data_IF_788937257738
#
_entry.id   IF_788937257738
#
_cell.length_a   1.000
_cell.length_b   1.000
_cell.length_c   1.000
_cell.angle_alpha   90.00
_cell.angle_beta   90.00
_cell.angle_gamma   90.00
#
_symmetry.space_group_name_H-M   'P 1'
#
loop_
_entity.id
_entity.type
_entity.pdbx_description
1 polymer ?
#
# COMPACT_ATOMS: atom_id res chain seq x y z
N UNK A 1 -24.26 18.62 -17.37
CA UNK A 1 -24.42 19.42 -16.30
C UNK A 1 -22.79 18.79 -15.29
N UNK A 2 -22.42 20.05 -14.64
CA UNK A 2 -20.77 19.30 -14.06
C UNK A 2 -21.49 19.33 -12.76
N UNK A 3 -20.92 17.61 -12.09
CA UNK A 3 -21.27 17.61 -10.68
C UNK A 3 -20.52 18.99 -9.84
N UNK A 4 -21.69 19.69 -9.71
CA UNK A 4 -20.51 20.39 -8.62
C UNK A 4 -20.94 20.09 -7.25
N UNK A 5 -20.10 19.98 -6.48
CA UNK A 5 -20.30 19.18 -5.19
C UNK A 5 -20.94 20.40 -4.37
N UNK A 6 -21.97 19.46 -3.63
CA UNK A 6 -23.09 20.91 -2.51
C UNK A 6 -22.16 21.25 -1.97
N UNK A 7 -22.76 22.94 -0.91
CA UNK A 7 -21.94 24.05 -0.94
C UNK A 7 -22.29 23.22 0.74
N UNK A 8 -20.59 23.09 1.45
CA UNK A 8 -20.37 22.48 2.69
C UNK A 8 -20.76 24.16 3.31
N UNK A 9 -20.93 23.84 5.08
CA UNK A 9 -20.62 24.73 5.80
C UNK A 9 -19.59 25.53 5.82
N UNK A 10 -19.96 26.78 5.91
CA UNK A 10 -18.64 28.32 5.75
C UNK A 10 -17.67 27.78 7.03
N UNK A 11 -16.99 27.09 6.08
CA UNK A 11 -15.72 26.87 7.17
C UNK A 11 -14.56 28.16 6.99
N UNK A 12 -13.99 28.84 8.27
CA UNK A 12 -13.26 29.91 8.05
C UNK A 12 -12.54 29.78 7.12
N UNK A 13 -12.01 30.93 6.60
CA UNK A 13 -11.19 31.23 5.25
C UNK A 13 -9.78 31.68 5.51
N UNK A 14 -9.73 31.22 6.82
CA UNK A 14 -8.15 32.04 7.27
C UNK A 14 -7.20 30.35 7.78
N UNK A 15 -7.98 28.91 7.59
CA UNK A 15 -7.49 28.06 8.21
C UNK A 15 -6.86 27.34 7.31
N UNK A 16 -5.71 26.88 7.51
CA UNK A 16 -4.83 25.93 6.23
C UNK A 16 -5.27 24.84 5.55
N UNK A 17 -5.48 24.43 4.60
CA UNK A 17 -6.32 23.77 3.84
C UNK A 17 -5.20 22.17 4.27
N UNK A 18 -5.95 21.12 4.42
CA UNK A 18 -5.75 19.74 5.41
C UNK A 18 -5.85 18.94 4.85
N UNK A 19 -4.44 17.72 3.97
CA UNK A 19 -4.89 16.59 3.38
C UNK A 19 -4.83 15.74 4.40
N UNK A 20 -5.35 14.47 4.73
CA UNK A 20 -5.20 13.45 5.43
C UNK A 20 -5.11 11.94 4.47
N UNK A 21 -3.73 11.41 4.71
CA UNK A 21 -3.32 10.41 3.84
C UNK A 21 -3.58 9.20 4.75
N UNK A 22 -4.48 8.20 4.36
CA UNK A 22 -4.32 6.83 5.33
C UNK A 22 -4.53 5.86 4.29
N UNK A 23 -4.16 4.20 5.17
CA UNK A 23 -4.36 3.30 4.66
C UNK A 23 -6.24 2.98 4.30
N UNK A 24 -6.61 2.94 5.64
CA UNK A 24 -7.59 2.78 6.21
C UNK A 24 -8.81 3.31 6.93
N UNK A 25 -9.78 3.73 6.58
CA UNK A 25 -10.76 4.61 7.42
C UNK A 25 -11.62 4.30 8.45
N UNK A 26 -10.64 4.06 9.13
CA UNK A 26 -11.44 3.50 10.90
C UNK A 26 -12.29 5.24 11.43
N UNK A 27 -12.78 4.44 12.69
CA UNK A 27 -13.32 5.51 13.33
C UNK A 27 -12.26 6.30 14.20
N UNK A 28 -11.13 5.78 14.18
CA UNK A 28 -10.09 6.37 15.14
C UNK A 28 -9.56 7.69 14.17
N UNK A 29 -9.34 6.79 13.16
CA UNK A 29 -8.78 7.89 11.41
C UNK A 29 -9.66 9.41 11.52
N UNK A 30 -11.53 9.25 11.23
CA UNK A 30 -12.28 10.02 11.34
C UNK A 30 -12.45 10.72 12.40
N UNK A 31 -11.80 10.58 13.58
CA UNK A 31 -11.69 11.29 14.56
C UNK A 31 -10.55 12.23 14.48
N UNK A 32 -9.60 11.37 14.04
CA UNK A 32 -8.21 12.41 13.73
C UNK A 32 -8.66 13.33 12.87
N UNK A 33 -9.24 12.74 11.45
CA UNK A 33 -9.44 14.28 10.59
C UNK A 33 -10.23 14.95 10.77
N UNK A 34 -11.31 14.79 12.23
CA UNK A 34 -12.14 15.85 12.31
C UNK A 34 -11.91 17.01 13.23
N UNK A 35 -10.55 16.07 13.98
CA UNK A 35 -9.52 17.40 15.24
C UNK A 35 -8.67 17.96 14.16
N UNK A 36 -7.76 17.65 13.26
CA UNK A 36 -6.97 18.31 12.08
C UNK A 36 -7.88 18.97 11.35
N UNK A 37 -8.83 19.51 11.40
CA UNK A 37 -9.51 20.16 10.18
C UNK A 37 -8.90 19.32 9.04
N UNK A 38 -9.21 18.12 8.73
CA UNK A 38 -9.40 18.03 7.36
C UNK A 38 -10.37 18.79 6.20
N UNK A 39 -9.90 18.60 4.89
CA UNK A 39 -10.74 19.01 3.54
C UNK A 39 -10.92 17.59 3.26
N UNK A 40 -10.08 17.04 2.65
CA UNK A 40 -9.88 15.82 2.02
C UNK A 40 -9.25 14.69 2.41
N UNK A 41 -9.95 13.93 3.44
CA UNK A 41 -9.18 12.28 2.93
C UNK A 41 -8.71 11.63 1.78
N UNK A 42 -7.50 11.23 1.88
CA UNK A 42 -7.27 10.24 0.80
C UNK A 42 -6.62 9.15 1.41
N UNK A 43 -7.79 8.11 1.28
CA UNK A 43 -7.76 6.92 1.72
C UNK A 43 -7.60 5.93 1.02
N UNK A 44 -6.21 5.35 0.52
CA UNK A 44 -5.97 4.00 -0.01
C UNK A 44 -6.87 2.78 -0.76
N UNK A 45 -7.42 2.09 0.90
CA UNK A 45 -8.64 1.40 0.59
C UNK A 45 -10.00 2.17 0.22
N UNK A 46 -10.62 0.99 -0.65
CA UNK A 46 -12.13 2.26 -1.01
C UNK A 46 -13.26 1.49 0.01
N UNK A 47 -13.59 2.73 0.71
CA UNK A 47 -14.32 3.02 1.63
C UNK A 47 -15.50 2.41 1.42
N UNK A 48 -16.34 2.57 0.06
CA UNK A 48 -17.57 2.06 -0.41
C UNK A 48 -17.06 1.17 -1.23
N UNK A 49 -16.65 0.14 -1.00
CA UNK A 49 -16.29 -1.23 -1.92
C UNK A 49 -17.16 -2.13 -2.35
N UNK A 50 -18.40 -2.16 -2.11
CA UNK A 50 -19.55 -2.76 -2.08
C UNK A 50 -20.84 -1.80 -2.29
N UNK A 51 -21.32 -1.71 -3.24
CA UNK A 51 -22.27 -0.81 -3.80
C UNK A 51 -23.51 -0.83 -2.24
N UNK A 52 -23.70 0.78 -1.70
CA UNK A 52 -24.59 1.06 -0.49
C UNK A 52 -25.96 0.80 -0.85
N UNK A 53 -27.05 0.03 -0.32
CA UNK A 53 -28.18 0.04 -0.25
C UNK A 53 -29.21 0.75 0.11
N UNK A 54 -28.54 1.24 1.93
CA UNK A 54 -28.69 2.34 2.69
C UNK A 54 -27.64 3.11 3.28
N UNK A 55 -28.07 4.09 3.85
CA UNK A 55 -26.87 5.13 4.08
C UNK A 55 -27.29 5.40 5.79
N UNK A 56 -26.74 4.47 6.71
CA UNK A 56 -27.77 5.25 8.32
C UNK A 56 -26.82 4.87 9.27
N UNK A 57 -26.62 5.16 10.34
CA UNK A 57 -26.05 5.02 11.45
C UNK A 57 -25.86 3.52 12.12
N UNK A 58 -26.55 2.69 11.65
CA UNK A 58 -26.41 1.60 12.58
C UNK A 58 -24.95 0.53 12.00
N UNK A 59 -24.65 0.95 10.88
CA UNK A 59 -23.36 0.28 10.19
C UNK A 59 -22.29 0.76 10.40
N UNK A 60 -21.23 0.25 11.72
CA UNK A 60 -20.02 1.34 11.70
C UNK A 60 -19.22 2.14 10.90
N UNK A 61 -19.52 1.63 9.57
CA UNK A 61 -18.59 2.50 8.46
C UNK A 61 -19.50 3.25 7.66
N UNK A 62 -20.59 3.27 7.87
CA UNK A 62 -22.08 4.14 7.09
C UNK A 62 -21.91 5.17 8.37
N UNK A 63 -21.99 4.86 9.44
CA UNK A 63 -22.09 5.78 10.50
C UNK A 63 -20.94 7.10 10.14
N UNK A 64 -19.70 6.71 10.18
CA UNK A 64 -18.42 7.25 9.82
C UNK A 64 -18.55 8.11 8.71
N UNK A 65 -19.16 7.80 7.38
CA UNK A 65 -19.37 8.59 6.00
C UNK A 65 -20.20 9.23 6.92
N UNK A 66 -21.02 9.66 7.22
CA UNK A 66 -22.53 10.19 7.60
C UNK A 66 -21.60 11.49 8.56
N UNK A 67 -20.75 11.32 9.31
CA UNK A 67 -20.17 12.09 10.25
C UNK A 67 -18.93 13.02 9.57
N UNK A 68 -18.52 12.21 8.33
CA UNK A 68 -17.65 13.41 7.28
C UNK A 68 -18.53 14.12 6.28
N UNK A 69 -19.66 13.25 5.85
CA UNK A 69 -20.81 14.26 5.35
C UNK A 69 -21.24 15.43 6.25
N UNK A 70 -21.42 15.18 7.24
CA UNK A 70 -22.32 16.42 7.95
C UNK A 70 -20.87 17.61 8.56
N UNK A 71 -19.70 17.13 8.45
CA UNK A 71 -18.28 17.99 8.44
C UNK A 71 -18.28 18.81 7.47
N UNK A 72 -18.61 17.66 6.01
CA UNK A 72 -18.30 18.44 4.54
C UNK A 72 -16.54 18.23 4.44
N UNK A 73 -16.08 16.81 4.85
CA UNK A 73 -15.23 16.43 4.61
C UNK A 73 -15.46 14.90 3.23
N UNK A 74 -14.67 15.05 2.09
CA UNK A 74 -14.36 14.66 0.91
C UNK A 74 -13.18 13.28 1.36
N UNK A 75 -13.75 12.40 0.55
CA UNK A 75 -13.52 10.96 0.60
C UNK A 75 -12.82 10.56 -0.74
N UNK A 76 -11.08 10.35 -1.53
CA UNK A 76 -10.79 9.91 -2.52
C UNK A 76 -9.84 8.71 -2.33
N UNK A 77 -10.23 7.70 -3.00
CA UNK A 77 -9.53 6.32 -2.84
C UNK A 77 -8.66 5.85 -4.16
N UNK A 78 -7.72 5.90 -4.57
CA UNK A 78 -6.79 5.66 -5.46
C UNK A 78 -6.50 4.27 -5.44
N UNK A 79 -6.45 3.38 -4.62
CA UNK A 79 -6.55 1.78 -4.75
C UNK A 79 -5.87 1.35 -5.41
N UNK A 80 -6.38 0.36 -6.22
CA UNK A 80 -5.24 -0.42 -7.68
C UNK A 80 -5.02 0.47 -8.46
N UNK A 81 -5.44 1.91 -8.76
CA UNK A 81 -4.71 2.96 -9.66
C UNK A 81 -3.56 2.90 -9.40
N UNK A 82 -3.20 3.46 -7.91
CA UNK A 82 -1.47 3.13 -7.82
C UNK A 82 -0.85 2.31 -7.51
N UNK A 83 -1.46 1.27 -7.32
CA UNK A 83 -0.71 -0.53 -7.38
C UNK A 83 -0.05 -0.50 -8.71
N UNK A 84 -0.79 -0.05 -9.70
CA UNK A 84 -0.57 -0.38 -11.36
C UNK A 84 0.78 0.87 -11.89
N UNK A 85 0.11 2.44 -11.28
CA UNK A 85 0.90 3.29 -11.77
C UNK A 85 2.63 3.21 -11.73
N UNK A 86 3.21 3.51 -12.99
CA UNK A 86 4.20 3.91 -12.68
C UNK A 86 5.04 4.78 -11.33
N UNK A 87 5.73 4.23 -10.99
CA UNK A 87 6.40 5.08 -9.21
C UNK A 87 5.26 4.93 -8.05
N UNK A 88 4.39 4.11 -8.60
CA UNK A 88 3.24 3.91 -7.18
C UNK A 88 3.92 2.91 -6.38
N UNK A 89 2.96 2.30 -5.69
CA UNK A 89 3.49 1.55 -4.49
C UNK A 89 4.31 0.23 -4.73
N UNK A 90 3.79 -0.78 -5.43
CA UNK A 90 5.13 -1.73 -6.42
C UNK A 90 6.02 -1.17 -6.85
N UNK A 91 6.42 0.27 -7.23
CA UNK A 91 7.70 0.39 -7.47
C UNK A 91 8.33 0.25 -6.26
N UNK A 92 7.41 1.38 -5.54
CA UNK A 92 8.33 1.75 -4.08
C UNK A 92 8.92 0.42 -2.87
N UNK A 93 7.89 -0.94 -2.88
CA UNK A 93 8.10 -1.90 -2.54
C UNK A 93 9.62 -2.68 -3.14
N UNK A 94 9.44 -2.19 -4.56
CA UNK A 94 11.07 -2.41 -5.18
C UNK A 94 12.10 -1.61 -4.78
N UNK A 95 11.55 -0.14 -4.57
CA UNK A 95 12.93 0.55 -4.11
C UNK A 95 13.49 0.47 -2.89
N UNK A 96 12.68 -0.42 -1.83
CA UNK A 96 13.33 -0.60 -0.54
C UNK A 96 13.98 -1.87 -0.50
N UNK A 97 13.89 -2.74 -1.03
CA UNK A 97 14.69 -3.92 -1.35
C UNK A 97 15.76 -4.02 -2.26
N UNK A 98 16.21 -3.02 -2.54
CA UNK A 98 17.32 -2.54 -3.52
C UNK A 98 18.33 -1.76 -3.12
N UNK A 99 19.20 -1.70 -3.07
CA UNK A 99 20.60 -0.62 -2.74
C UNK A 99 19.72 0.76 -3.71
N UNK A 100 20.54 2.00 -3.37
CA UNK A 100 19.56 2.66 -3.47
C UNK A 100 20.44 3.64 -4.24
N UNK A 101 21.80 2.82 -4.85
CA UNK A 101 22.61 3.71 -6.18
C UNK A 101 22.77 2.46 -6.96
N UNK A 102 21.58 1.53 -6.84
CA UNK A 102 21.69 0.74 -8.21
C UNK A 102 20.58 0.39 -9.11
N UNK A 103 20.38 0.56 -10.49
CA UNK A 103 19.58 0.54 -11.09
C UNK A 103 18.91 -0.83 -11.04
N UNK A 104 17.82 -1.24 -11.50
CA UNK A 104 17.73 -2.57 -11.25
C UNK A 104 16.96 -2.35 -12.73
N UNK A 105 16.29 -3.43 -13.60
CA UNK A 105 15.48 -3.62 -14.68
C UNK A 105 14.14 -4.82 -14.14
N UNK A 106 12.93 -3.47 -14.02
CA UNK A 106 11.72 -3.88 -13.21
C UNK A 106 10.99 -4.19 -14.70
N UNK A 107 10.03 -5.26 -14.23
CA UNK A 107 9.08 -5.55 -15.26
C UNK A 107 7.34 -5.23 -14.28
N UNK A 108 6.39 -5.32 -14.99
CA UNK A 108 5.30 -5.56 -14.54
C UNK A 108 4.94 -7.19 -14.16
N UNK A 109 4.50 -7.58 -13.03
CA UNK A 109 4.01 -8.98 -13.32
C UNK A 109 2.85 -9.36 -13.57
N UNK A 110 1.73 -8.60 -13.83
CA UNK A 110 0.60 -8.59 -14.26
C UNK A 110 -0.03 -7.07 -15.18
N UNK A 111 -0.14 -6.92 -16.41
CA UNK A 111 -0.35 -6.21 -17.18
C UNK A 111 -1.88 -5.83 -16.53
N UNK A 112 -2.07 -4.58 -16.60
CA UNK A 112 -3.48 -4.22 -16.64
C UNK A 112 -4.58 -4.76 -17.84
N UNK A 113 -5.75 -4.70 -17.88
CA UNK A 113 -6.32 -5.61 -18.96
C UNK A 113 -7.06 -4.66 -19.92
N UNK A 114 -7.11 -3.24 -19.06
CA UNK A 114 -8.18 -2.40 -19.92
C UNK A 114 -7.04 -1.23 -20.61
N UNK A 115 -7.58 -0.44 -21.79
CA UNK A 115 -6.23 -0.20 -22.94
C UNK A 115 -5.75 1.22 -22.17
N UNK A 116 -4.42 1.13 -22.21
CA UNK A 116 -4.08 2.51 -21.66
C UNK A 116 -4.52 3.98 -22.53
N UNK A 117 -4.66 5.09 -21.94
CA UNK A 117 -5.23 6.37 -22.28
C UNK A 117 -4.02 6.86 -23.07
N UNK A 118 -3.66 7.90 -24.27
CA UNK A 118 -2.85 8.10 -25.12
C UNK A 118 -1.69 8.38 -24.17
N UNK A 119 -2.01 9.06 -22.70
CA UNK A 119 -0.90 9.76 -21.90
C UNK A 119 -0.37 8.61 -21.63
N UNK A 120 -0.59 7.64 -21.55
CA UNK A 120 0.17 6.54 -20.82
C UNK A 120 0.56 5.31 -21.70
N UNK A 121 0.79 5.30 -22.76
CA UNK A 121 1.11 4.24 -24.11
C UNK A 121 2.55 4.57 -23.66
N UNK A 122 3.14 3.50 -24.03
CA UNK A 122 4.56 2.60 -23.80
C UNK A 122 4.96 2.79 -22.17
N UNK A 123 3.86 3.51 -21.50
CA UNK A 123 4.64 2.87 -20.13
C UNK A 123 4.50 1.55 -19.05
N UNK A 124 4.83 0.79 -18.39
CA UNK A 124 4.71 -0.33 -17.68
C UNK A 124 4.07 -0.18 -16.51
N UNK A 125 2.56 -0.27 -17.06
CA UNK A 125 1.35 -0.12 -16.13
C UNK A 125 0.97 -1.20 -15.89
N UNK A 126 0.47 -1.73 -14.51
CA UNK A 126 0.28 -3.13 -14.01
C UNK A 126 0.47 -3.62 -12.75
N UNK A 127 0.01 -4.73 -12.09
CA UNK A 127 0.29 -4.98 -11.09
C UNK A 127 1.13 -5.52 -10.63
N UNK A 128 1.91 -5.69 -9.36
CA UNK A 128 3.02 -5.96 -9.13
C UNK A 128 4.13 -6.08 -10.11
N UNK A 129 5.19 -6.05 -9.25
CA UNK A 129 6.11 -6.06 -10.19
C UNK A 129 7.49 -7.13 -10.15
N UNK A 130 8.27 -7.46 -11.01
CA UNK A 130 9.08 -8.18 -11.20
C UNK A 130 10.19 -7.59 -11.29
N UNK A 131 12.02 -8.22 -10.66
CA UNK A 131 12.96 -7.16 -11.11
C UNK A 131 14.13 -8.58 -10.99
N UNK A 132 15.35 -7.96 -11.48
CA UNK A 132 16.56 -8.74 -11.32
C UNK A 132 17.46 -7.82 -10.39
N UNK A 133 18.18 -8.14 -9.68
CA UNK A 133 19.17 -7.64 -8.88
C UNK A 133 20.61 -8.10 -10.06
N UNK A 134 21.71 -6.74 -9.93
CA UNK A 134 22.53 -6.90 -11.01
C UNK A 134 23.55 -7.68 -9.72
N UNK A 135 23.62 -7.76 -8.67
CA UNK A 135 24.36 -8.33 -7.66
C UNK A 135 23.24 -9.39 -6.56
N UNK A 136 23.77 -10.49 -6.63
CA UNK A 136 22.76 -11.10 -5.36
C UNK A 136 23.03 -10.55 -3.96
N UNK A 137 21.98 -10.95 -3.57
CA UNK A 137 22.43 -10.36 -2.01
C UNK A 137 21.62 -11.87 -1.18
N UNK A 138 21.50 -12.22 0.24
CA UNK A 138 21.32 -13.17 0.83
C UNK A 138 19.73 -12.92 1.17
N UNK A 139 18.91 -14.28 1.09
CA UNK A 139 18.14 -14.03 1.77
C UNK A 139 17.51 -12.80 3.01
N UNK A 140 18.59 -13.10 4.18
CA UNK A 140 18.47 -12.37 5.43
C UNK A 140 18.79 -11.19 5.20
N UNK A 141 19.08 -10.56 3.95
CA UNK A 141 19.89 -8.97 3.77
C UNK A 141 18.33 -8.66 2.50
N UNK A 142 17.89 -9.57 2.49
CA UNK A 142 16.21 -9.15 1.53
C UNK A 142 15.11 -8.96 2.70
N UNK A 143 15.26 -9.53 3.83
CA UNK A 143 14.10 -9.64 5.15
C UNK A 143 14.74 -8.47 5.71
N UNK A 144 15.65 -8.59 6.03
CA UNK A 144 16.04 -7.13 7.04
C UNK A 144 15.97 -5.76 6.13
N UNK A 145 15.89 -5.76 4.67
CA UNK A 145 15.73 -4.40 4.05
C UNK A 145 13.95 -4.63 3.96
N UNK A 146 13.25 -5.82 3.73
CA UNK A 146 11.63 -5.36 3.25
C UNK A 146 11.31 -5.06 4.69
N UNK A 147 11.49 -5.38 6.09
CA UNK A 147 11.65 -4.63 7.51
C UNK A 147 11.38 -3.56 8.05
N UNK A 148 12.46 -3.36 7.59
CA UNK A 148 12.98 -1.39 7.92
C UNK A 148 12.59 -0.70 6.95
N UNK A 149 12.17 -0.87 5.63
CA UNK A 149 11.41 -0.17 4.51
C UNK A 149 9.76 0.35 5.25
N UNK A 150 9.24 -1.09 5.34
CA UNK A 150 7.54 -1.18 5.54
C UNK A 150 7.44 -0.46 7.21
N UNK A 151 8.32 -0.22 7.45
CA UNK A 151 8.60 0.55 8.97
C UNK A 151 9.21 -0.36 10.49
N UNK A 152 9.86 -1.11 10.02
CA UNK A 152 11.12 -1.84 11.35
C UNK A 152 10.08 -3.36 11.49
N UNK A 153 9.21 -4.30 11.04
CA UNK A 153 8.55 -4.99 11.36
C UNK A 153 9.22 -5.90 11.79
N UNK A 154 9.21 -6.60 13.37
CA UNK A 154 10.08 -7.22 13.91
C UNK A 154 9.71 -8.89 13.34
N UNK A 155 8.75 -9.27 13.13
CA UNK A 155 7.85 -10.59 12.57
C UNK A 155 7.97 -10.40 11.17
N UNK A 156 8.49 -11.47 10.41
CA UNK A 156 7.92 -11.70 8.46
C UNK A 156 7.31 -13.42 8.84
N UNK A 157 6.48 -13.18 8.27
CA UNK A 157 6.21 -14.86 7.83
C UNK A 157 6.73 -15.48 6.75
N UNK A 158 7.70 -16.30 6.15
CA UNK A 158 8.33 -16.56 5.30
C UNK A 158 7.53 -18.34 5.05
N UNK A 159 7.68 -18.45 4.05
CA UNK A 159 7.72 -19.75 3.70
C UNK A 159 8.27 -20.52 3.05
N UNK A 160 9.18 -21.30 3.13
CA UNK A 160 10.41 -21.70 2.51
C UNK A 160 9.90 -23.15 2.07
N UNK A 161 10.80 -23.33 0.47
CA UNK A 161 10.72 -24.28 -0.21
C UNK A 161 11.33 -25.83 0.79
N UNK A 162 10.75 -26.95 0.89
CA UNK A 162 11.28 -28.15 0.94
C UNK A 162 12.74 -28.08 1.16
N UNK A 163 13.50 -27.71 0.17
CA UNK A 163 14.68 -28.23 -0.02
C UNK A 163 16.11 -27.02 0.80
N UNK A 164 15.31 -25.55 1.12
CA UNK A 164 15.84 -24.46 1.95
C UNK A 164 15.31 -24.83 3.69
N UNK A 165 16.29 -25.56 4.04
CA UNK A 165 16.12 -26.00 5.76
C UNK A 165 16.05 -25.05 6.86
N UNK A 166 17.43 -24.16 6.43
CA UNK A 166 17.07 -22.53 7.60
C UNK A 166 17.29 -21.27 6.52
N UNK A 167 17.20 -20.14 7.62
CA UNK A 167 17.53 -18.39 7.23
C UNK A 167 18.67 -18.32 6.94
N UNK A 168 19.76 -18.92 7.44
CA UNK A 168 21.15 -18.88 8.10
C UNK A 168 22.46 -18.54 7.11
N UNK A 169 21.73 -18.27 5.77
CA UNK A 169 22.41 -17.02 4.72
C UNK A 169 23.53 -17.45 3.70
N UNK A 170 23.23 -18.47 3.25
CA UNK A 170 23.73 -18.83 1.85
C UNK A 170 23.26 -18.83 0.92
N UNK A 171 21.66 -18.82 0.80
CA UNK A 171 21.04 -18.52 -0.13
C UNK A 171 21.05 -17.50 -1.03
N UNK A 172 21.78 -16.99 -2.52
CA UNK A 172 21.86 -16.05 -3.01
C UNK A 172 20.52 -15.64 -4.25
N UNK A 173 20.00 -14.77 -3.98
CA UNK A 173 18.69 -14.24 -4.44
C UNK A 173 19.28 -13.14 -5.50
N UNK A 174 18.80 -13.26 -6.71
CA UNK A 174 18.34 -12.06 -7.54
C UNK A 174 16.99 -11.64 -8.29
N UNK A 175 16.54 -12.48 -8.42
CA UNK A 175 15.41 -12.62 -9.30
C UNK A 175 14.06 -12.44 -8.04
N UNK A 176 13.22 -11.24 -7.57
CA UNK A 176 12.17 -11.04 -6.82
C UNK A 176 10.88 -10.63 -7.24
N UNK A 177 9.67 -11.02 -7.27
CA UNK A 177 8.44 -10.11 -7.49
C UNK A 177 7.78 -9.61 -6.36
N UNK A 178 6.85 -8.34 -6.33
CA UNK A 178 6.28 -8.20 -4.95
C UNK A 178 5.44 -7.93 -5.86
N UNK A 179 4.29 -7.82 -4.48
CA UNK A 179 2.77 -7.36 -5.00
C UNK A 179 2.17 -6.43 -3.20
N UNK A 180 2.21 -5.83 -3.29
CA UNK A 180 1.53 -5.29 -2.06
C UNK A 180 0.16 -5.62 -1.72
N UNK A 181 -0.37 -5.59 -0.68
CA UNK A 181 -2.00 -6.32 -0.56
C UNK A 181 -1.68 -8.15 -0.99
N UNK A 182 -3.03 -8.51 -1.32
CA UNK A 182 -3.14 -9.51 -1.80
C UNK A 182 -2.87 -10.08 -3.08
N UNK A 183 -1.58 -10.61 -3.01
CA UNK A 183 -0.59 -10.51 -4.21
C UNK A 183 -0.94 -11.79 -4.85
N UNK A 184 -1.82 -13.18 -4.56
CA UNK A 184 -1.37 -14.47 -5.09
C UNK A 184 -1.34 -14.66 -6.39
N UNK A 185 -2.80 -14.12 -6.89
CA UNK A 185 -3.43 -14.20 -8.08
C UNK A 185 -2.16 -13.13 -9.46
N UNK A 186 -1.74 -12.03 -8.91
CA UNK A 186 -0.26 -11.60 -9.70
C UNK A 186 0.62 -12.22 -9.79
N UNK A 187 0.99 -12.32 -8.64
CA UNK A 187 2.16 -13.62 -8.75
C UNK A 187 2.62 -14.83 -8.96
N UNK A 188 1.41 -15.38 -9.37
CA UNK A 188 1.16 -16.74 -9.73
C UNK A 188 1.89 -17.67 -11.03
N UNK A 189 2.53 -16.93 -11.41
CA UNK A 189 3.16 -17.12 -13.17
C UNK A 189 4.66 -16.76 -12.44
N UNK A 190 4.72 -15.77 -11.93
CA UNK A 190 6.71 -15.61 -11.63
C UNK A 190 7.36 -16.14 -11.81
N UNK A 191 8.57 -15.86 -12.64
CA UNK A 191 9.64 -16.90 -12.35
C UNK A 191 10.87 -16.21 -11.18
N UNK A 192 10.52 -15.93 -10.27
CA UNK A 192 11.40 -15.16 -9.56
C UNK A 192 11.36 -15.99 -8.21
N UNK A 193 12.41 -16.00 -7.80
CA UNK A 193 12.86 -16.88 -6.48
C UNK A 193 12.43 -16.76 -5.05
N UNK A 194 11.93 -15.31 -4.83
CA UNK A 194 11.55 -14.24 -3.89
C UNK A 194 10.25 -14.23 -4.31
N UNK A 195 9.08 -14.24 -3.63
CA UNK A 195 7.12 -13.27 -3.73
C UNK A 195 7.23 -12.86 -2.48
N UNK A 196 7.18 -11.25 -2.62
CA UNK A 196 6.93 -10.55 -1.17
C UNK A 196 5.26 -10.14 -1.85
N UNK A 197 4.52 -10.25 -0.47
CA UNK A 197 3.08 -9.35 -0.85
C UNK A 197 2.80 -9.52 1.17
N UNK A 198 1.74 -8.52 0.82
CA UNK A 198 0.61 -8.63 2.24
C UNK A 198 0.40 -9.38 2.66
N UNK A 199 -0.13 -10.32 1.88
CA UNK A 199 -0.95 -11.93 2.29
C UNK A 199 -1.35 -12.80 1.42
N UNK A 200 -0.77 -13.82 1.51
CA UNK A 200 -1.44 -14.86 0.67
C UNK A 200 -1.91 -16.26 1.45
N UNK A 201 -2.83 -17.08 0.65
CA UNK A 201 -3.48 -17.80 1.13
C UNK A 201 -2.88 -19.18 0.96
N UNK A 202 -3.17 -20.21 2.39
CA UNK A 202 -2.22 -21.05 2.35
C UNK A 202 -1.88 -22.49 1.24
N UNK A 203 -2.67 -22.29 0.17
CA UNK A 203 -2.45 -22.98 -0.97
C UNK A 203 -1.78 -23.04 -2.02
N UNK A 204 -1.88 -21.28 -1.87
CA UNK A 204 -0.74 -20.68 -2.97
C UNK A 204 0.60 -20.44 -2.22
N UNK A 205 0.69 -20.45 -1.48
CA UNK A 205 1.79 -20.59 -0.21
C UNK A 205 2.72 -22.08 -0.59
N UNK A 206 1.79 -23.15 -0.26
CA UNK A 206 2.22 -24.31 -0.47
C UNK A 206 2.94 -24.55 -2.45
N UNK A 207 1.75 -23.97 -3.03
CA UNK A 207 2.15 -24.26 -4.42
C UNK A 207 3.45 -23.13 -4.66
N UNK A 208 3.72 -22.35 -4.54
CA UNK A 208 5.05 -21.60 -4.69
C UNK A 208 6.10 -22.60 -4.07
N UNK A 209 5.89 -22.68 -2.67
CA UNK A 209 7.33 -23.63 -2.14
C UNK A 209 7.43 -25.04 -2.99
N UNK A 210 6.73 -25.47 -3.30
CA UNK A 210 7.00 -26.35 -3.84
C UNK A 210 7.63 -26.17 -5.92
N UNK A 211 7.22 -24.91 -5.82
CA UNK A 211 7.85 -24.73 -7.44
C UNK A 211 9.03 -23.87 -6.76
N UNK A 212 10.07 -24.51 -5.38
CA UNK A 212 11.22 -23.90 -5.33
C UNK A 212 11.22 -22.52 -4.75
N UNK A 213 10.19 -21.56 -4.61
CA UNK A 213 10.05 -20.14 -4.66
C UNK A 213 10.27 -19.84 -3.04
N UNK A 214 10.40 -18.73 -2.24
CA UNK A 214 10.09 -18.57 -1.60
C UNK A 214 8.78 -17.47 -0.90
N UNK A 215 8.44 -17.13 -0.22
CA UNK A 215 6.85 -16.31 0.17
C UNK A 215 7.27 -15.44 1.23
N UNK A 216 7.33 -14.22 1.15
CA UNK A 216 7.10 -13.05 2.28
C UNK A 216 6.16 -12.72 2.31
N UNK A 217 5.28 -13.19 3.46
CA UNK A 217 4.20 -12.02 3.73
C UNK A 217 4.29 -11.05 4.83
N UNK A 218 3.36 -9.94 5.40
CA UNK A 218 4.09 -8.95 5.80
C UNK A 218 2.52 -8.50 6.36
N UNK A 219 1.65 -9.00 6.35
CA UNK A 219 0.19 -8.79 6.58
C UNK A 219 -0.31 -7.68 6.23
N UNK A 220 -1.55 -7.43 5.24
CA UNK A 220 -2.18 -6.79 4.06
C UNK A 220 -1.48 -5.63 4.07
N UNK A 221 -2.24 -4.50 5.08
CA UNK A 221 -1.96 -3.15 5.35
C UNK A 221 -0.44 -2.77 5.21
N UNK A 222 0.62 -3.69 6.08
CA UNK A 222 1.61 -2.76 6.06
C UNK A 222 2.60 -3.15 5.13
N UNK A 223 1.98 -3.84 4.14
CA UNK A 223 3.05 -3.97 2.84
C UNK A 223 2.96 -2.34 2.27
N UNK A 224 1.84 -1.47 2.73
CA UNK A 224 1.06 -0.58 1.61
C UNK A 224 1.55 0.64 2.76
N UNK A 225 1.24 1.13 3.93
CA UNK A 225 0.86 2.29 4.87
C UNK A 225 1.95 2.71 4.87
N UNK A 226 3.55 2.56 4.80
CA UNK A 226 4.66 3.37 4.73
C UNK A 226 4.85 3.90 3.27
N UNK A 227 4.61 3.66 2.34
CA UNK A 227 4.85 4.28 1.08
C UNK A 227 3.45 5.41 0.85
N UNK A 228 2.77 5.52 1.63
CA UNK A 228 1.41 7.05 1.70
C UNK A 228 2.70 8.27 2.20
N UNK A 229 3.23 7.75 3.52
CA UNK A 229 4.39 8.64 4.20
C UNK A 229 6.18 8.92 3.64
N UNK A 230 6.51 7.73 2.70
CA UNK A 230 7.97 7.82 2.13
C UNK A 230 7.68 8.24 0.93
N UNK A 231 6.16 8.30 -0.16
CA UNK A 231 6.20 8.50 -1.13
C UNK A 231 5.24 9.13 -1.60
N UNK A 232 3.97 8.77 -1.20
CA UNK A 232 2.75 9.34 -1.82
C UNK A 232 2.72 11.18 -1.35
N UNK A 233 2.93 11.51 -0.01
CA UNK A 233 2.68 12.35 0.89
C UNK A 233 3.80 13.43 -0.42
N UNK A 234 5.13 13.23 -0.31
CA UNK A 234 5.86 14.24 -0.94
C UNK A 234 5.82 14.19 -2.96
N UNK A 235 5.03 13.45 -3.06
CA UNK A 235 4.55 13.58 -4.29
C UNK A 235 3.40 14.42 -4.92
N UNK A 236 2.92 14.42 -3.46
CA UNK A 236 1.44 15.33 -3.42
C UNK A 236 1.33 16.30 -3.18
N UNK A 237 2.95 16.59 -2.02
CA UNK A 237 3.24 17.76 -1.80
C UNK A 237 3.76 18.64 -2.60
N UNK A 238 4.48 17.76 -3.63
CA UNK A 238 5.31 18.99 -4.72
C UNK A 238 4.12 19.33 -5.98
N UNK A 239 3.28 18.07 -6.09
CA UNK A 239 2.43 18.41 -7.06
C UNK A 239 0.95 19.58 -6.36
N UNK A 240 0.65 19.70 -5.38
CA UNK A 240 -0.06 20.93 -4.50
C UNK A 240 0.97 22.51 -5.11
N UNK A 241 2.15 21.95 -4.55
CA UNK A 241 2.34 23.67 -4.88
C UNK A 241 2.74 23.94 -6.70
N UNK A 242 3.21 23.32 -7.16
CA UNK A 242 3.01 23.14 -8.69
C UNK A 242 1.59 24.03 -9.42
N UNK A 243 0.69 23.21 -8.50
CA UNK A 243 -1.06 23.28 -8.87
C UNK A 243 -1.63 25.21 -8.35
N UNK A 244 -0.21 25.42 -7.33
CA UNK A 244 -0.72 27.10 -6.84
C UNK A 244 -1.42 26.61 -4.83
N UNK A 245 -1.60 25.60 -4.81
CA UNK A 245 -2.09 25.21 -3.02
C UNK A 245 -0.81 24.67 -2.12
N UNK A 246 0.15 25.38 -2.34
CA UNK A 246 1.80 25.35 -2.03
C UNK A 246 1.91 25.45 -0.32
N UNK A 247 -0.30 26.36 0.37
CA UNK A 247 0.16 26.49 1.27
C UNK A 247 -1.08 25.06 2.08
N UNK A 248 -1.31 24.35 1.48
CA UNK A 248 -2.31 22.90 1.98
C UNK A 248 -0.83 22.03 2.69
N UNK A 249 -1.41 21.94 3.86
CA UNK A 249 -1.03 20.85 4.49
C UNK A 249 -0.97 19.29 4.27
N UNK A 250 -0.21 18.72 3.90
CA UNK A 250 -0.67 16.82 3.70
C UNK A 250 0.02 16.09 4.81
N UNK A 251 -0.83 15.59 5.87
CA UNK A 251 -0.73 14.42 6.76
C UNK A 251 -0.80 12.95 7.04
N UNK A 252 -0.01 11.98 7.21
CA UNK A 252 -0.60 10.57 6.88
C UNK A 252 -1.48 10.85 8.45
N UNK A 253 -1.93 9.87 8.21
CA UNK A 253 -2.51 9.37 9.50
C UNK A 253 -1.63 8.67 10.77
N UNK A 254 -1.81 9.22 11.94
CA UNK A 254 -1.23 8.85 12.90
C UNK A 254 -2.12 7.45 13.84
N UNK A 255 -3.49 7.64 13.63
CA UNK A 255 -4.21 6.45 14.12
C UNK A 255 -4.58 5.44 13.54
N UNK A 256 -4.17 5.23 12.01
CA UNK A 256 -4.04 4.11 10.92
C UNK A 256 -3.00 3.14 11.50
N UNK A 257 -3.26 1.98 11.61
CA UNK A 257 -3.06 1.23 11.97
C UNK A 257 -3.22 -0.57 11.40
N UNK A 258 -2.68 -1.22 11.34
CA UNK A 258 -2.82 -3.17 10.98
C UNK A 258 -4.09 -3.10 11.79
N UNK A 259 -5.17 -3.72 11.27
CA UNK A 259 -6.19 -4.87 12.59
C UNK A 259 -5.58 -5.90 13.08
N UNK A 260 -4.30 -6.28 13.07
CA UNK A 260 -4.07 -7.28 13.83
C UNK A 260 -2.63 -7.49 14.25
N UNK A 261 -2.98 -7.84 16.04
CA UNK A 261 -1.99 -7.71 16.55
C UNK A 261 -0.72 -9.11 16.66
N UNK A 262 0.27 -9.42 16.79
CA UNK A 262 1.21 -10.10 17.02
C UNK A 262 1.41 -10.19 18.42
N UNK A 263 0.54 -11.60 18.82
CA UNK A 263 0.72 -11.45 20.52
C UNK A 263 1.38 -12.87 20.85
N UNK A 264 2.42 -12.21 21.82
CA UNK A 264 3.05 -13.66 22.21
C UNK A 264 2.43 -13.85 23.86
N UNK A 265 2.10 -15.77 23.13
CA UNK A 265 0.78 -16.34 24.21
C UNK A 265 1.13 -16.63 25.10
N UNK A 266 2.53 -16.37 25.71
CA UNK A 266 3.43 -17.02 26.62
C UNK A 266 3.53 -16.26 27.57
N UNK A 267 3.08 -14.76 27.22
CA UNK A 267 3.05 -13.53 27.92
C UNK A 267 1.41 -13.19 28.20
N UNK A 268 0.74 -14.34 28.24
CA UNK A 268 -1.03 -13.62 28.60
C UNK A 268 -1.02 -14.12 29.99
N UNK A 269 -1.80 -13.42 31.37
CA UNK A 269 -2.09 -14.22 32.15
C UNK A 269 -2.98 -14.82 32.34
#
# INVERSE_FOLDING_TARGET
MANQAPSFPDRASNSTPTVLLTNDLTKTVVDEALEKGARVIVCYHPVIFKPLKSLTAKDPMQAQLLRLIAAGISVYCPHTAIDAAVGGLNDWLCDILVDTDKEVRRTVAEPISRPLPQVLQGQQVGYGRAFELSQSITLQTLLKRLSMGIGGQKYLMVALPPALTDLTGTQTITKIAVCAGSGADVLKNTDAQVLVTGEMAHHYALRHTQLGQIVVTCFHSNSERKFLEQRLKPQLEARLKELGYGNAAVLTSSADRDPFDIIDVRGLA
#
